data_IF_763705995600
#
_entry.id   IF_763705995600
#
_cell.length_a   1.000
_cell.length_b   1.000
_cell.length_c   1.000
_cell.angle_alpha   90.00
_cell.angle_beta   90.00
_cell.angle_gamma   90.00
#
_symmetry.space_group_name_H-M   'P 1'
#
loop_
_entity.id
_entity.type
_entity.pdbx_description
1 polymer ?
#
# COMPACT_ATOMS: atom_id res chain seq x y z
N UNK A 1 9.19 -3.15 -9.80
CA UNK A 1 8.79 -3.14 -8.83
C UNK A 1 7.39 -3.10 -8.39
N UNK A 2 6.33 -2.06 -8.85
CA UNK A 2 5.20 -1.93 -9.22
C UNK A 2 4.16 -2.74 -9.58
N UNK A 3 4.72 -3.42 -10.73
CA UNK A 3 3.88 -4.03 -11.53
C UNK A 3 4.10 -5.17 -10.96
N UNK A 4 4.82 -5.79 -10.42
CA UNK A 4 4.97 -7.34 -9.45
C UNK A 4 4.18 -7.15 -8.08
N UNK A 5 4.42 -5.89 -7.27
CA UNK A 5 4.30 -5.97 -6.45
C UNK A 5 3.57 -7.14 -5.52
N UNK A 6 2.01 -6.86 -6.12
CA UNK A 6 0.92 -7.84 -5.56
C UNK A 6 0.55 -9.30 -6.19
N UNK A 7 1.52 -9.20 -6.89
CA UNK A 7 1.60 -10.91 -7.32
C UNK A 7 1.35 -11.75 -6.29
N UNK A 8 2.08 -11.49 -4.88
CA UNK A 8 1.68 -12.52 -3.78
C UNK A 8 -0.02 -12.29 -3.38
N UNK A 9 -0.66 -11.40 -4.01
CA UNK A 9 -2.40 -11.41 -3.96
C UNK A 9 -3.12 -12.42 -4.65
N UNK A 10 -2.71 -13.03 -5.90
CA UNK A 10 -3.06 -13.60 -7.09
C UNK A 10 -3.89 -15.05 -5.88
N UNK A 11 -3.59 -15.45 -4.82
CA UNK A 11 -3.61 -16.55 -4.68
C UNK A 11 -4.27 -16.21 -2.63
N UNK A 12 -3.30 -14.87 -2.11
CA UNK A 12 -3.17 -15.03 -1.14
C UNK A 12 -4.75 -14.30 -0.85
N UNK A 13 -5.18 -13.47 -1.94
CA UNK A 13 -5.70 -12.09 -1.99
C UNK A 13 -5.61 -11.01 -0.73
N UNK A 14 -5.76 -9.83 -1.41
CA UNK A 14 -6.01 -8.16 -0.42
C UNK A 14 -6.06 -8.42 0.89
N UNK A 15 -4.90 -7.49 1.41
CA UNK A 15 -4.78 -7.68 3.52
C UNK A 15 -5.36 -6.28 3.47
N UNK A 16 -6.81 -6.10 3.47
CA UNK A 16 -6.96 -4.66 4.11
C UNK A 16 -5.77 -3.82 4.95
N UNK A 17 -5.71 -2.64 4.85
CA UNK A 17 -4.46 -1.98 5.49
C UNK A 17 -4.47 -1.58 6.96
N UNK A 18 -5.68 -1.15 7.59
CA UNK A 18 -6.39 -1.25 8.60
C UNK A 18 -6.93 -2.49 9.27
N UNK A 19 -6.54 -3.90 9.13
CA UNK A 19 -6.82 -5.19 9.56
C UNK A 19 -5.61 -5.56 9.98
N UNK A 20 -5.30 -5.24 10.87
CA UNK A 20 -3.70 -5.77 12.07
C UNK A 20 -4.35 -7.13 12.01
N UNK A 21 -5.30 -7.77 12.27
CA UNK A 21 -5.41 -9.35 12.61
C UNK A 21 -5.19 -10.28 11.55
N UNK A 22 -5.52 -9.82 10.48
CA UNK A 22 -5.33 -10.55 8.75
C UNK A 22 -3.71 -10.05 8.23
N UNK A 23 -3.11 -8.78 8.87
CA UNK A 23 -2.01 -8.86 8.42
C UNK A 23 -0.66 -9.53 9.13
N UNK A 24 -1.24 -10.53 9.97
CA UNK A 24 -0.35 -11.18 10.93
C UNK A 24 0.40 -11.78 10.05
N UNK A 25 0.14 -12.81 9.75
CA UNK A 25 0.29 -13.91 8.39
C UNK A 25 0.64 -13.30 6.93
N UNK A 26 0.24 -12.37 6.48
CA UNK A 26 -0.37 -11.42 4.97
C UNK A 26 1.18 -12.02 4.16
N UNK A 27 2.46 -11.74 4.90
CA UNK A 27 3.74 -11.80 4.32
C UNK A 27 3.97 -13.39 3.86
N UNK A 28 3.68 -14.50 4.84
CA UNK A 28 3.74 -15.63 4.49
C UNK A 28 2.89 -16.35 3.80
N UNK A 29 1.76 -15.35 3.30
CA UNK A 29 0.66 -15.81 2.27
C UNK A 29 0.94 -15.80 0.86
N UNK A 30 0.99 -14.48 1.18
CA UNK A 30 1.68 -13.41 -0.33
C UNK A 30 2.93 -14.60 -0.76
N UNK A 31 4.23 -14.89 0.06
CA UNK A 31 5.26 -15.48 -0.21
C UNK A 31 5.26 -16.34 -1.32
N UNK A 32 4.26 -17.30 -0.38
CA UNK A 32 3.78 -18.87 -1.08
C UNK A 32 3.12 -18.59 -2.32
N UNK A 33 2.23 -17.62 -2.48
CA UNK A 33 1.06 -17.32 -3.57
C UNK A 33 1.83 -16.80 -4.55
N UNK A 34 2.97 -15.84 -4.34
CA UNK A 34 4.35 -15.16 -5.27
C UNK A 34 5.11 -16.80 -6.17
N UNK A 35 5.49 -17.47 -4.86
CA UNK A 35 6.05 -18.69 -5.56
C UNK A 35 5.42 -19.58 -6.73
N UNK A 36 4.56 -19.72 -6.49
CA UNK A 36 3.15 -20.42 -7.29
C UNK A 36 3.23 -19.66 -8.69
N UNK A 37 2.79 -18.68 -8.18
CA UNK A 37 2.60 -17.59 -9.69
C UNK A 37 3.84 -17.64 -10.66
N UNK A 38 5.30 -17.91 -9.84
CA UNK A 38 6.10 -17.66 -10.28
C UNK A 38 6.94 -18.78 -11.07
N UNK A 39 6.58 -20.36 -10.86
CA UNK A 39 6.38 -21.36 -10.73
C UNK A 39 6.61 -21.67 -12.45
N UNK A 40 5.73 -20.96 -13.60
CA UNK A 40 5.52 -21.12 -14.56
C UNK A 40 6.84 -20.41 -15.40
N UNK A 41 7.48 -19.46 -14.90
CA UNK A 41 8.43 -18.74 -15.08
C UNK A 41 10.05 -19.20 -15.57
N UNK A 42 10.80 -18.89 -16.77
CA UNK A 42 12.17 -19.52 -16.70
C UNK A 42 12.90 -19.36 -15.15
N UNK A 43 13.69 -20.33 -14.58
CA UNK A 43 14.63 -19.72 -13.43
C UNK A 43 14.88 -18.67 -13.45
N UNK A 44 15.61 -18.05 -13.61
CA UNK A 44 16.31 -16.57 -13.80
C UNK A 44 15.30 -15.33 -14.00
N UNK A 45 14.58 -15.37 -14.20
CA UNK A 45 13.24 -14.71 -13.64
C UNK A 45 12.59 -14.64 -12.58
N UNK A 46 12.13 -15.77 -12.27
CA UNK A 46 11.84 -16.38 -10.84
C UNK A 46 12.17 -15.82 -9.73
N UNK A 47 13.74 -16.04 -10.03
CA UNK A 47 14.83 -15.23 -9.19
C UNK A 47 14.56 -13.87 -9.19
N UNK A 48 14.62 -13.30 -9.85
CA UNK A 48 15.04 -11.98 -10.48
C UNK A 48 13.43 -11.09 -10.00
N UNK A 49 12.36 -11.71 -10.06
CA UNK A 49 11.22 -11.40 -9.34
C UNK A 49 10.81 -11.83 -7.83
N UNK A 50 11.49 -12.50 -7.37
CA UNK A 50 11.49 -12.87 -6.19
C UNK A 50 12.03 -11.75 -5.41
N UNK A 51 13.22 -11.68 -5.37
CA UNK A 51 14.32 -10.70 -5.09
C UNK A 51 13.83 -8.86 -5.48
N UNK A 52 13.02 -8.93 -6.48
CA UNK A 52 12.25 -7.41 -6.41
C UNK A 52 11.02 -7.17 -5.66
N UNK A 53 10.52 -8.13 -5.32
CA UNK A 53 9.29 -8.55 -4.76
C UNK A 53 9.87 -8.40 -2.89
N UNK A 54 10.73 -8.71 -2.92
CA UNK A 54 10.96 -8.96 -1.02
C UNK A 54 11.93 -7.43 -0.91
N UNK A 55 12.47 -6.76 -2.04
CA UNK A 55 13.26 -5.83 -2.06
C UNK A 55 11.88 -4.09 -1.81
N UNK A 56 10.43 -4.50 -2.50
CA UNK A 56 9.33 -3.63 -2.18
C UNK A 56 8.74 -4.43 -0.54
N UNK A 57 8.77 -5.34 0.08
CA UNK A 57 8.40 -5.60 1.08
C UNK A 57 9.12 -4.90 2.06
N UNK A 58 10.36 -5.39 2.06
CA UNK A 58 11.62 -4.96 2.76
C UNK A 58 12.01 -3.22 2.92
N UNK A 59 11.36 -2.60 1.57
CA UNK A 59 11.75 -0.97 1.87
C UNK A 59 13.11 -0.06 2.01
N UNK A 60 13.63 -1.01 1.65
CA UNK A 60 15.48 -0.76 2.55
C UNK A 60 16.12 0.04 0.89
N UNK A 61 15.99 -0.52 0.01
CA UNK A 61 16.62 0.10 -1.42
C UNK A 61 15.50 1.88 -1.59
N UNK A 62 16.08 2.65 -2.27
CA UNK A 62 15.87 4.20 -1.94
C UNK A 62 14.19 3.80 -3.35
N UNK A 63 14.45 2.91 -4.82
CA UNK A 63 13.58 2.45 -5.81
C UNK A 63 12.27 1.58 -4.60
N UNK A 64 12.83 1.04 -3.56
CA UNK A 64 12.03 0.68 -3.13
C UNK A 64 10.97 1.30 -1.58
N UNK A 65 11.52 2.64 -1.44
CA UNK A 65 11.13 3.06 -0.54
C UNK A 65 9.94 3.95 -2.11
N UNK A 66 10.67 4.39 -2.61
CA UNK A 66 9.60 5.42 -3.47
C UNK A 66 8.33 4.63 -4.46
N UNK A 67 8.83 3.55 -4.56
CA UNK A 67 7.56 2.65 -5.11
C UNK A 67 6.75 1.98 -3.64
N UNK A 68 6.75 2.44 -2.63
CA UNK A 68 6.07 2.08 -1.36
C UNK A 68 5.37 3.66 -1.18
N UNK A 69 6.01 4.35 -1.42
CA UNK A 69 5.36 5.98 -1.72
C UNK A 69 4.50 6.04 -2.57
N UNK A 70 4.17 5.98 -3.68
CA UNK A 70 3.65 5.90 -4.80
C UNK A 70 1.92 4.83 -4.24
N UNK A 71 2.48 3.62 -4.42
CA UNK A 71 1.28 2.65 -3.65
C UNK A 71 0.71 2.88 -2.82
N UNK A 72 1.27 4.04 -1.15
CA UNK A 72 0.36 4.56 -0.31
C UNK A 72 -0.68 5.79 -0.87
N UNK A 73 0.07 6.62 -1.83
CA UNK A 73 -0.90 7.92 -2.58
C UNK A 73 -1.61 7.24 -3.19
N UNK A 74 -1.23 6.17 -4.29
CA UNK A 74 -2.88 6.17 -5.03
C UNK A 74 -3.80 6.03 -4.97
N UNK A 75 -4.16 4.96 -3.32
CA UNK A 75 -5.49 4.58 -2.98
C UNK A 75 -5.58 6.60 -1.94
N UNK A 76 -5.26 7.07 -1.68
CA UNK A 76 -5.76 8.38 -1.03
C UNK A 76 -6.26 8.95 -2.23
N UNK A 77 -5.78 9.51 -3.31
CA UNK A 77 -6.24 9.69 -4.45
C UNK A 77 -7.40 9.44 -4.82
N UNK A 78 -7.32 8.10 -5.30
CA UNK A 78 -8.44 7.33 -5.85
C UNK A 78 -9.67 7.12 -4.93
N UNK A 79 -10.00 7.52 -3.68
CA UNK A 79 -10.91 7.55 -2.58
C UNK A 79 -11.26 9.07 -2.71
N UNK A 80 -10.39 10.12 -2.72
CA UNK A 80 -10.72 11.41 -2.42
C UNK A 80 -11.53 11.87 -3.90
N UNK A 81 -11.40 11.15 -5.43
CA UNK A 81 -11.61 11.96 -6.26
C UNK A 81 -12.92 10.86 -6.53
N UNK A 82 -12.93 9.15 -6.55
CA UNK A 82 -14.16 8.75 -6.68
C UNK A 82 -15.53 8.23 -5.20
N UNK A 83 -14.99 8.48 -4.19
CA UNK A 83 -16.10 8.27 -3.48
C UNK A 83 -17.10 9.27 -3.75
N UNK A 84 -18.19 8.81 -2.83
CA UNK A 84 -19.03 9.63 -2.33
C UNK A 84 -19.05 10.27 -1.58
N UNK A 85 -19.80 11.93 -1.28
CA UNK A 85 -19.29 12.59 0.08
C UNK A 85 -20.00 11.65 1.56
N UNK A 86 -19.14 11.74 2.21
CA UNK A 86 -19.74 11.01 3.70
C UNK A 86 -19.24 9.10 3.67
N UNK A 87 -18.87 8.85 2.41
CA UNK A 87 -18.66 7.47 2.03
C UNK A 87 -17.51 7.06 2.71
N UNK A 88 -17.77 6.76 4.76
CA UNK A 88 -16.56 5.94 5.41
C UNK A 88 -17.38 4.82 5.91
N UNK A 89 -16.80 3.76 5.32
CA UNK A 89 -17.97 2.39 6.22
C UNK A 89 -17.31 1.57 7.21
N UNK A 90 -15.92 2.17 7.19
CA UNK A 90 -14.91 1.79 8.19
C UNK A 90 -14.84 2.65 9.07
N UNK A 91 -15.52 3.99 9.28
CA UNK A 91 -15.34 4.73 10.44
C UNK A 91 -13.73 5.27 10.85
N UNK A 92 -13.02 5.18 9.65
CA UNK A 92 -11.57 5.63 9.72
C UNK A 92 -11.30 7.54 9.46
N UNK A 93 -10.72 7.18 11.05
CA UNK A 93 -9.89 8.87 11.30
C UNK A 93 -9.34 9.17 10.65
N UNK A 94 -8.91 10.67 10.83
CA UNK A 94 -7.79 11.33 10.16
C UNK A 94 -6.44 10.76 10.81
N UNK A 95 -6.56 10.80 11.89
CA UNK A 95 -5.06 10.34 13.06
C UNK A 95 -4.99 8.74 12.66
N UNK A 96 -5.64 7.62 11.92
CA UNK A 96 -5.89 6.29 11.78
C UNK A 96 -4.77 6.19 10.12
N UNK A 97 -5.26 7.86 9.44
CA UNK A 97 -5.15 7.15 7.78
C UNK A 97 -3.57 8.29 8.26
N UNK A 98 -3.26 8.93 8.93
CA UNK A 98 -2.05 9.78 8.84
C UNK A 98 -0.81 8.84 9.64
N UNK A 99 -1.53 8.63 10.53
CA UNK A 99 -0.58 7.02 11.33
C UNK A 99 0.24 6.26 10.09
N UNK A 100 -0.67 5.34 9.70
CA UNK A 100 -0.14 4.45 8.53
C UNK A 100 0.41 5.42 6.82
N UNK A 101 0.25 6.24 6.90
CA UNK A 101 1.04 6.90 5.59
C UNK A 101 2.27 8.09 6.29
N UNK A 102 2.55 7.98 7.39
CA UNK A 102 3.68 9.05 8.16
C UNK A 102 4.67 8.79 7.26
N UNK A 103 5.26 6.99 6.94
CA UNK A 103 6.33 6.69 6.30
C UNK A 103 7.08 7.78 5.12
N UNK A 104 5.93 8.89 4.24
CA UNK A 104 6.36 9.31 3.34
C UNK A 104 7.01 10.11 3.22
N UNK A 105 7.11 10.58 4.74
CA UNK A 105 7.63 12.38 5.04
C UNK A 105 9.50 11.79 5.32
N UNK A 106 9.80 10.23 5.39
CA UNK A 106 11.11 10.17 5.01
C UNK A 106 11.55 9.78 3.86
N UNK A 107 10.66 9.76 3.14
CA UNK A 107 11.32 9.49 1.57
C UNK A 107 11.47 10.74 0.73
N UNK A 108 10.26 11.53 1.15
CA UNK A 108 10.22 12.77 0.40
C UNK A 108 9.00 13.89 0.76
N UNK A 109 9.36 15.00 1.20
CA UNK A 109 8.67 15.84 1.83
C UNK A 109 7.57 16.27 1.20
N UNK A 110 8.15 17.21 -0.09
CA UNK A 110 6.84 17.31 -0.94
C UNK A 110 5.63 16.55 -1.03
N UNK A 111 5.99 14.96 -1.31
CA UNK A 111 5.01 14.39 -1.67
C UNK A 111 3.99 13.98 -0.12
N UNK A 112 5.03 13.53 0.95
CA UNK A 112 4.11 14.08 2.21
C UNK A 112 3.12 14.93 2.44
N UNK A 113 3.58 16.57 1.97
CA UNK A 113 2.80 17.47 1.79
C UNK A 113 1.07 17.31 0.93
N UNK A 114 1.61 16.64 -0.04
CA UNK A 114 0.65 16.78 -1.00
C UNK A 114 -0.26 15.15 -0.49
N UNK A 115 0.26 14.26 0.29
CA UNK A 115 -0.23 13.45 1.29
C UNK A 115 -1.45 13.97 2.42
N UNK A 116 -0.54 14.93 2.69
CA UNK A 116 -1.77 15.72 4.18
C UNK A 116 -2.60 16.66 3.45
N UNK A 117 -2.38 17.01 2.40
CA UNK A 117 -3.53 17.72 1.68
C UNK A 117 -4.71 17.38 1.24
N UNK A 118 -4.31 15.80 0.69
CA UNK A 118 -5.14 14.92 -0.14
C UNK A 118 -6.04 14.19 1.59
N UNK A 119 -5.23 14.32 2.63
CA UNK A 119 -6.03 13.73 3.93
C UNK A 119 -6.85 14.87 3.83
N UNK A 120 -6.43 16.23 4.23
CA UNK A 120 -7.24 17.14 4.68
C UNK A 120 -8.85 17.75 3.90
N UNK A 121 -8.48 17.20 2.55
CA UNK A 121 -9.97 17.53 1.24
C UNK A 121 -10.46 16.51 1.59
N UNK A 122 -10.15 15.07 2.22
CA UNK A 122 -11.09 13.92 2.24
C UNK A 122 -11.58 14.05 3.87
N UNK A 123 -11.37 14.75 4.54
CA UNK A 123 -12.14 14.90 5.85
C UNK A 123 -13.08 15.91 5.43
N UNK A 124 -12.84 17.37 4.88
CA UNK A 124 -13.66 18.07 4.20
C UNK A 124 -14.86 17.75 3.58
N UNK A 125 -14.57 16.07 2.88
CA UNK A 125 -15.54 15.41 2.05
C UNK A 125 -16.45 14.41 2.88
N UNK A 126 -15.95 14.66 4.42
CA UNK A 126 -16.73 13.64 5.10
C UNK A 126 -16.18 12.14 5.11
N UNK A 127 -14.81 11.81 4.25
CA UNK A 127 -14.69 10.38 3.99
C UNK A 127 -13.73 9.87 5.48
N UNK A 128 -12.83 10.76 5.81
CA UNK A 128 -12.47 10.27 7.39
C UNK A 128 -13.09 11.22 8.23
N UNK A 129 -13.44 10.93 9.63
CA UNK A 129 -13.79 11.17 10.79
C UNK A 129 -12.27 12.48 10.98
N UNK A 130 -12.81 13.99 11.55
CA UNK A 130 -11.52 14.51 12.42
C UNK A 130 -11.40 14.67 13.66
N UNK A 131 -11.01 13.22 14.35
CA UNK A 131 -11.16 13.08 15.52
C UNK A 131 -9.45 12.29 15.55
#
# INVERSE_FOLDING_TARGET
MLLIHDLGEIYAGDTFIFDDVGKSDSYDRELESLRISLDKLPSDQQDSFLELWQEFETGNSIEAKYARVMDALVPLLNHLEVAQPHDNPHGLTKSQVITKKSFIKETSEALWELAQEIIDQSVAKGLYLDE
#
